data_IF_607885311255
#
_entry.id   IF_607885311255
#
_cell.length_a   1.000
_cell.length_b   1.000
_cell.length_c   1.000
_cell.angle_alpha   90.00
_cell.angle_beta   90.00
_cell.angle_gamma   90.00
#
_symmetry.space_group_name_H-M   'P 1'
#
loop_
_entity.id
_entity.type
_entity.pdbx_description
1 polymer ?
#
# COMPACT_ATOMS: atom_id res chain seq x y z
N UNK A 1 -11.86 -11.17 14.17
CA UNK A 1 -10.96 -11.39 12.88
C UNK A 1 -10.08 -10.22 12.61
N UNK A 2 -8.64 -10.40 12.58
CA UNK A 2 -8.08 -10.18 12.40
C UNK A 2 -7.38 -9.25 11.06
N UNK A 3 -7.20 -7.73 11.29
CA UNK A 3 -7.25 -7.15 9.85
C UNK A 3 -6.07 -6.48 10.19
N UNK A 4 -5.24 -6.24 9.43
CA UNK A 4 -3.85 -5.08 9.49
C UNK A 4 -2.69 -5.67 7.95
N UNK A 5 -1.68 -5.75 9.00
CA UNK A 5 -0.72 -6.52 8.56
C UNK A 5 -0.43 -7.49 8.02
N UNK A 6 -0.26 -7.49 6.29
CA UNK A 6 0.04 -8.45 5.61
C UNK A 6 1.13 -9.12 5.27
N UNK A 7 2.31 -10.06 5.05
CA UNK A 7 3.32 -9.68 4.19
C UNK A 7 3.23 -11.13 3.70
N UNK A 8 3.37 -10.86 2.01
CA UNK A 8 3.46 -12.18 0.91
C UNK A 8 4.43 -12.16 0.12
N UNK A 9 4.91 -13.32 -0.46
CA UNK A 9 5.90 -13.47 -1.57
C UNK A 9 5.46 -13.42 -2.23
N UNK A 10 5.08 -12.10 -3.26
CA UNK A 10 5.15 -12.06 -4.86
C UNK A 10 6.03 -13.12 -5.74
N UNK A 11 5.78 -13.44 -7.13
CA UNK A 11 6.64 -14.04 -8.04
C UNK A 11 6.38 -12.89 -8.92
N UNK A 12 7.31 -12.85 -9.51
CA UNK A 12 7.75 -12.16 -10.84
C UNK A 12 8.41 -12.85 -12.00
N UNK A 13 7.67 -13.44 -12.83
CA UNK A 13 8.28 -13.56 -14.19
C UNK A 13 8.10 -12.75 -15.49
N UNK A 14 9.79 -13.02 -15.62
CA UNK A 14 9.23 -11.70 -17.08
C UNK A 14 9.13 -12.55 -18.33
N UNK A 15 8.49 -12.20 -19.68
CA UNK A 15 8.04 -12.51 -20.12
C UNK A 15 7.45 -11.75 -21.66
N UNK A 16 8.37 -11.10 -22.63
CA UNK A 16 8.24 -10.50 -23.77
C UNK A 16 8.51 -8.63 -23.08
N UNK A 17 10.01 -8.71 -22.38
CA UNK A 17 9.64 -7.33 -21.76
C UNK A 17 8.94 -7.13 -20.71
N UNK A 18 7.85 -7.77 -20.21
CA UNK A 18 6.81 -7.75 -19.29
C UNK A 18 7.03 -8.78 -17.96
N UNK A 19 6.86 -8.24 -16.43
CA UNK A 19 6.88 -8.75 -15.41
C UNK A 19 5.72 -9.37 -15.38
N UNK A 20 5.10 -10.41 -15.34
CA UNK A 20 4.04 -10.98 -14.94
C UNK A 20 4.31 -11.53 -13.21
N UNK A 21 2.94 -10.91 -12.67
CA UNK A 21 2.99 -10.99 -11.47
C UNK A 21 2.18 -11.60 -10.54
N UNK A 22 2.37 -12.42 -9.65
CA UNK A 22 1.31 -13.45 -8.72
C UNK A 22 1.69 -13.58 -7.45
N UNK A 23 0.81 -13.67 -6.98
CA UNK A 23 1.13 -14.32 -5.29
C UNK A 23 0.82 -15.82 -5.13
N UNK A 24 1.66 -16.43 -5.39
CA UNK A 24 1.55 -18.12 -5.31
C UNK A 24 1.09 -18.88 -3.78
N UNK A 25 0.32 -18.13 -3.15
CA UNK A 25 -0.46 -18.19 -1.49
C UNK A 25 -1.89 -18.00 -1.46
N UNK A 26 -1.73 -16.97 -2.98
CA UNK A 26 -3.60 -15.93 -2.70
C UNK A 26 -3.50 -16.18 -3.75
N UNK A 27 -4.43 -17.22 -4.55
CA UNK A 27 -4.97 -17.20 -6.06
C UNK A 27 -5.82 -16.38 -6.20
N UNK A 28 -5.72 -15.62 -7.15
CA UNK A 28 -6.53 -14.66 -7.93
C UNK A 28 -5.86 -13.16 -8.11
N UNK A 29 -4.51 -13.07 -6.92
CA UNK A 29 -4.03 -11.88 -6.89
C UNK A 29 -2.41 -12.52 -8.43
N UNK A 30 -3.22 -11.38 -9.15
CA UNK A 30 -2.43 -11.29 -10.62
C UNK A 30 -2.30 -9.83 -11.38
N UNK A 31 -1.36 -9.90 -11.73
CA UNK A 31 -0.67 -8.51 -12.42
C UNK A 31 0.50 -8.39 -13.45
N UNK A 32 0.61 -7.44 -14.06
CA UNK A 32 2.17 -7.21 -14.35
C UNK A 32 2.57 -5.92 -14.62
N UNK A 33 3.67 -5.64 -14.52
CA UNK A 33 4.54 -4.05 -14.83
C UNK A 33 5.83 -4.32 -16.23
N UNK A 34 5.74 -2.91 -16.64
CA UNK A 34 6.78 -2.98 -18.01
C UNK A 34 8.24 -2.75 -17.23
N UNK A 35 8.42 -2.40 -15.79
CA UNK A 35 9.76 -2.47 -15.61
C UNK A 35 9.36 -2.64 -14.23
N UNK A 36 10.91 -2.97 -13.12
CA UNK A 36 10.53 -3.39 -11.76
C UNK A 36 9.70 -2.72 -10.82
N UNK A 37 9.80 -1.03 -11.02
CA UNK A 37 9.38 -0.85 -10.11
C UNK A 37 7.56 -0.39 -10.27
N UNK A 38 7.38 -0.59 -11.47
CA UNK A 38 6.27 -0.51 -11.42
C UNK A 38 5.32 -1.99 -11.45
N UNK A 39 6.21 -2.93 -11.54
CA UNK A 39 5.44 -4.32 -11.48
C UNK A 39 5.36 -4.64 -9.57
N UNK A 40 6.59 -4.23 -8.70
CA UNK A 40 6.01 -3.51 -7.49
C UNK A 40 5.01 -2.85 -6.84
N UNK A 41 4.55 -1.73 -7.25
CA UNK A 41 4.04 -1.20 -7.47
C UNK A 41 2.14 -2.29 -7.74
N UNK A 42 2.24 -2.51 -8.86
CA UNK A 42 1.19 -3.02 -9.20
C UNK A 42 0.61 -4.73 -8.50
N UNK A 43 1.63 -5.08 -7.95
CA UNK A 43 2.35 -6.41 -6.49
C UNK A 43 1.30 -5.63 -5.57
N UNK A 44 1.43 -4.82 -5.10
CA UNK A 44 1.25 -4.25 -3.25
C UNK A 44 -0.47 -3.89 -3.92
N UNK A 45 -0.50 -2.73 -4.80
CA UNK A 45 -1.83 -2.53 -5.38
C UNK A 45 -3.39 -3.98 -5.38
N UNK A 46 -2.49 -5.17 -6.02
CA UNK A 46 -3.36 -6.57 -6.24
C UNK A 46 -3.51 -7.15 -5.14
N UNK A 47 -2.72 -7.02 -4.31
CA UNK A 47 -2.46 -7.50 -3.18
C UNK A 47 -3.02 -6.96 -2.21
N UNK A 48 -3.26 -5.51 -2.08
CA UNK A 48 -4.27 -4.67 -1.33
C UNK A 48 -6.07 -5.15 -1.15
N UNK A 49 -6.40 -4.71 -2.71
CA UNK A 49 -7.27 -4.97 -3.22
C UNK A 49 -8.04 -6.40 -3.03
N UNK A 50 -7.21 -7.48 -3.44
CA UNK A 50 -7.68 -8.93 -2.68
C UNK A 50 -7.90 -9.04 -1.36
N UNK A 51 -6.95 -8.91 -0.55
CA UNK A 51 -6.63 -8.80 1.14
C UNK A 51 -8.20 -8.45 1.53
N UNK A 52 -8.23 -6.88 0.91
CA UNK A 52 -9.59 -5.97 1.05
C UNK A 52 -10.80 -6.67 0.60
N UNK A 53 -11.01 -7.29 -0.38
CA UNK A 53 -11.84 -7.69 -0.41
C UNK A 53 -12.14 -9.63 0.06
N UNK A 54 -11.14 -10.42 0.54
CA UNK A 54 -11.06 -11.38 1.41
C UNK A 54 -12.11 -11.11 2.99
N UNK A 55 -11.17 -10.04 3.67
CA UNK A 55 -12.02 -9.20 4.83
C UNK A 55 -13.08 -9.16 4.66
N UNK A 56 -13.38 -8.22 3.73
CA UNK A 56 -15.25 -8.14 3.57
C UNK A 56 -16.14 -8.76 3.14
N UNK A 57 -15.37 -10.24 2.10
CA UNK A 57 -16.54 -11.11 1.68
C UNK A 57 -16.03 -12.48 2.85
N UNK A 58 -14.97 -12.68 3.82
CA UNK A 58 -14.50 -13.56 4.13
C UNK A 58 -14.09 -14.92 3.69
N UNK A 59 -13.42 -14.46 2.32
CA UNK A 59 -12.37 -15.18 2.14
C UNK A 59 -11.59 -16.06 2.52
N UNK A 60 -11.41 -17.34 2.50
CA UNK A 60 -10.09 -17.70 3.01
C UNK A 60 -9.08 -17.10 2.74
N UNK A 61 -7.59 -16.56 3.63
CA UNK A 61 -6.96 -16.25 3.65
C UNK A 61 -5.77 -16.66 3.90
N UNK A 62 -4.82 -17.89 3.22
CA UNK A 62 -4.25 -18.66 3.45
C UNK A 62 -2.68 -18.23 4.19
N UNK A 63 -1.97 -18.75 4.60
CA UNK A 63 -1.13 -18.41 5.53
C UNK A 63 0.10 -18.22 4.32
N UNK A 64 1.23 -17.39 4.37
CA UNK A 64 2.48 -17.44 3.59
C UNK A 64 3.24 -18.55 3.71
N UNK A 65 3.73 -19.55 2.26
CA UNK A 65 4.84 -20.08 2.61
C UNK A 65 6.17 -18.87 2.80
N UNK A 66 7.02 -19.80 3.13
CA UNK A 66 8.44 -19.12 3.01
C UNK A 66 9.05 -19.20 1.80
N UNK A 67 10.50 -18.09 1.75
CA UNK A 67 10.97 -17.80 0.89
C UNK A 67 11.37 -19.44 0.61
N UNK A 68 12.12 -20.28 1.03
CA UNK A 68 12.93 -21.29 0.79
C UNK A 68 11.58 -22.13 0.04
N UNK A 69 10.63 -22.52 0.11
CA UNK A 69 9.07 -23.12 -0.33
C UNK A 69 8.93 -22.64 -1.91
N UNK A 70 9.49 -21.29 -2.16
CA UNK A 70 8.46 -21.10 -2.68
C UNK A 70 9.59 -20.54 -3.73
N UNK A 71 10.84 -20.58 -3.50
CA UNK A 71 12.35 -19.92 -4.65
C UNK A 71 11.99 -20.94 -6.13
N UNK A 72 12.10 -21.72 -5.68
CA UNK A 72 11.68 -23.16 -7.00
C UNK A 72 10.85 -21.96 -8.27
N UNK A 73 10.10 -21.90 -7.59
CA UNK A 73 9.23 -20.97 -9.01
C UNK A 73 10.01 -19.69 -9.77
N UNK A 74 10.70 -19.27 -9.06
CA UNK A 74 11.34 -18.19 -10.02
C UNK A 74 12.43 -18.98 -10.30
N UNK A 75 12.33 -19.41 -11.74
CA UNK A 75 12.63 -20.82 -12.61
C UNK A 75 13.73 -20.02 -13.83
N UNK A 76 13.04 -18.78 -13.80
CA UNK A 76 13.61 -18.23 -15.27
C UNK A 76 15.15 -17.10 -15.27
N UNK A 77 15.65 -16.58 -16.19
CA UNK A 77 16.94 -16.16 -15.77
C UNK A 77 16.58 -14.68 -15.03
N UNK A 78 15.71 -14.00 -15.64
CA UNK A 78 15.26 -12.81 -14.87
C UNK A 78 14.33 -12.69 -13.94
N UNK A 79 13.40 -14.07 -13.31
CA UNK A 79 13.12 -14.14 -12.53
C UNK A 79 13.10 -14.05 -10.86
N UNK A 80 12.36 -13.53 -10.28
CA UNK A 80 12.36 -13.24 -8.64
C UNK A 80 11.47 -13.45 -8.34
N UNK A 81 11.81 -13.16 -6.37
CA UNK A 81 10.50 -13.39 -5.59
C UNK A 81 10.74 -12.14 -4.96
N UNK A 82 9.53 -11.39 -4.40
CA UNK A 82 9.53 -10.26 -3.47
C UNK A 82 8.72 -9.70 -2.34
N UNK A 83 9.26 -9.88 -1.03
CA UNK A 83 8.09 -9.75 -0.38
C UNK A 83 7.62 -8.05 -0.45
N UNK A 84 5.86 -8.34 -0.58
CA UNK A 84 5.06 -7.12 -0.35
C UNK A 84 4.15 -7.04 0.36
N UNK A 85 3.95 -6.38 1.53
CA UNK A 85 3.61 -5.85 2.45
C UNK A 85 2.46 -5.00 2.34
N UNK A 86 0.96 -5.26 3.08
CA UNK A 86 0.39 -4.29 3.12
C UNK A 86 -0.79 -4.16 4.32
N UNK A 87 -0.87 -3.42 4.58
CA UNK A 87 -1.52 -2.95 5.51
C UNK A 87 -3.04 -2.27 5.25
N UNK A 88 -4.03 -3.35 5.53
CA UNK A 88 -5.70 -3.17 5.31
C UNK A 88 -5.93 -1.92 6.27
N UNK A 89 -5.73 -1.97 7.14
CA UNK A 89 -6.33 -1.04 8.32
C UNK A 89 -6.13 0.59 7.70
N UNK A 90 -4.76 0.65 7.06
CA UNK A 90 -4.45 1.59 6.75
C UNK A 90 -5.26 2.25 5.37
N UNK A 91 -4.99 1.22 4.69
CA UNK A 91 -5.89 1.05 3.20
C UNK A 91 -7.38 1.60 3.13
N UNK A 92 -7.88 1.43 4.60
CA UNK A 92 -9.56 1.62 4.47
C UNK A 92 -9.60 3.39 5.04
N UNK A 93 -8.16 3.42 5.44
CA UNK A 93 -8.58 4.48 6.42
C UNK A 93 -8.24 5.69 5.22
N UNK A 94 -7.43 5.51 4.31
CA UNK A 94 -7.12 6.20 3.08
C UNK A 94 -8.48 6.83 2.15
N UNK A 95 -9.11 5.16 2.18
CA UNK A 95 -10.30 5.33 1.49
C UNK A 95 -11.74 6.45 1.85
N UNK A 96 -11.74 6.45 3.60
CA UNK A 96 -12.42 7.22 4.31
C UNK A 96 -11.59 8.95 3.86
N UNK A 97 -12.25 9.31 2.72
CA UNK A 97 -11.10 10.87 2.69
C UNK A 97 -12.40 11.87 3.61
N UNK A 98 -13.65 11.06 4.48
CA UNK A 98 -14.21 12.12 4.63
C UNK A 98 -13.71 13.52 5.85
N UNK A 99 -13.96 14.41 5.51
CA UNK A 99 -13.23 15.94 6.17
C UNK A 99 -14.06 15.76 7.63
N UNK A 100 -13.07 16.17 8.80
CA UNK A 100 -13.68 16.44 9.92
C UNK A 100 -13.25 18.15 10.05
N UNK A 101 -13.85 18.57 10.46
CA UNK A 101 -13.69 20.12 11.02
C UNK A 101 -12.73 20.18 12.55
N UNK A 102 -11.91 20.43 12.59
CA UNK A 102 -11.09 20.66 13.69
C UNK A 102 -10.82 22.22 14.17
N UNK A 103 -11.16 22.54 15.41
CA UNK A 103 -10.87 23.76 15.81
C UNK A 103 -9.56 23.45 16.63
N UNK A 104 -8.71 24.73 16.04
CA UNK A 104 -7.70 25.20 17.32
C UNK A 104 -6.93 26.33 17.59
N UNK A 105 -6.25 26.65 18.49
CA UNK A 105 -5.51 27.86 18.84
C UNK A 105 -4.36 28.00 18.77
N UNK A 106 -3.97 29.05 17.83
CA UNK A 106 -2.74 29.81 17.97
C UNK A 106 -2.02 30.85 18.44
N UNK A 107 -1.34 31.36 18.71
CA UNK A 107 -0.94 32.83 18.72
C UNK A 107 -1.75 33.66 17.69
N UNK A 108 -1.83 34.59 18.59
CA UNK A 108 -2.74 35.88 17.74
C UNK A 108 -1.64 36.07 16.63
N UNK A 109 0.12 36.66 16.79
CA UNK A 109 0.78 36.85 15.94
C UNK A 109 0.95 36.18 14.91
N UNK A 110 1.23 34.74 15.12
CA UNK A 110 1.40 33.74 13.99
C UNK A 110 0.19 33.23 12.81
N UNK A 111 -1.62 34.02 13.23
CA UNK A 111 -2.18 34.13 12.55
C UNK A 111 -2.05 34.82 12.07
N UNK A 112 -2.07 36.22 11.88
CA UNK A 112 -1.77 37.50 10.97
C UNK A 112 -1.00 37.05 10.09
N UNK A 113 0.70 36.83 10.39
CA UNK A 113 1.26 36.13 9.77
C UNK A 113 0.71 35.44 8.21
N UNK A 114 0.14 34.49 8.96
CA UNK A 114 -0.09 33.08 8.39
C UNK A 114 -0.97 34.24 6.92
N UNK A 115 -1.94 34.71 7.63
CA UNK A 115 -3.55 35.46 6.49
C UNK A 115 -2.82 36.32 5.82
N UNK A 116 -1.93 37.04 5.98
CA UNK A 116 -0.74 38.04 5.12
C UNK A 116 -0.03 37.13 4.70
N UNK A 117 0.06 36.10 4.66
CA UNK A 117 1.03 34.86 3.14
C UNK A 117 0.00 34.08 2.79
N UNK A 118 -1.31 34.59 3.02
CA UNK A 118 -2.27 33.38 2.00
C UNK A 118 -1.98 32.16 2.21
N UNK A 119 -1.77 31.67 3.36
CA UNK A 119 -1.35 30.16 3.79
C UNK A 119 -2.66 29.38 4.09
N UNK A 120 -2.84 28.44 3.53
CA UNK A 120 -3.80 27.54 3.03
C UNK A 120 -3.30 26.71 4.84
N UNK A 121 -4.45 26.80 5.84
CA UNK A 121 -4.48 26.31 7.22
C UNK A 121 -4.82 24.74 7.20
N UNK A 122 -5.65 24.70 6.69
CA UNK A 122 -6.32 22.97 6.09
C UNK A 122 -4.98 22.40 5.93
N UNK A 123 -4.44 22.73 4.69
CA UNK A 123 -3.06 22.07 4.00
C UNK A 123 -2.08 21.93 5.01
N UNK A 124 -2.01 23.06 4.70
CA UNK A 124 -0.31 23.44 6.11
C UNK A 124 -0.84 22.01 7.05
N UNK A 125 -1.80 21.83 8.18
CA UNK A 125 -2.03 21.20 9.20
C UNK A 125 -2.33 19.75 8.52
N UNK A 126 -2.79 19.21 7.51
CA UNK A 126 -2.89 18.07 6.81
C UNK A 126 -1.43 17.50 6.58
N UNK A 127 -0.38 18.40 5.69
CA UNK A 127 0.67 18.04 5.91
C UNK A 127 1.58 17.95 6.88
N UNK A 128 1.78 18.97 8.22
CA UNK A 128 2.22 19.03 9.14
C UNK A 128 2.17 17.28 9.61
N UNK A 129 0.95 16.60 9.80
CA UNK A 129 0.18 15.57 10.37
C UNK A 129 0.73 14.04 9.89
N UNK A 130 0.49 14.44 8.45
CA UNK A 130 1.29 13.46 7.86
C UNK A 130 2.76 13.10 8.36
N UNK A 131 3.66 14.18 8.47
CA UNK A 131 5.07 14.14 8.59
C UNK A 131 5.12 13.83 10.23
N UNK A 132 4.42 14.02 10.99
CA UNK A 132 4.46 13.60 12.34
C UNK A 132 4.50 12.29 12.49
N UNK A 133 3.04 11.59 11.82
CA UNK A 133 2.66 10.42 11.70
C UNK A 133 3.52 9.04 10.64
N UNK A 134 4.56 9.86 9.99
CA UNK A 134 5.78 9.46 8.95
C UNK A 134 4.73 8.49 7.73
N UNK A 135 3.89 9.21 7.85
CA UNK A 135 3.12 9.09 6.53
C UNK A 135 3.43 10.11 5.26
N UNK A 136 3.29 9.34 3.92
CA UNK A 136 3.87 10.23 2.70
C UNK A 136 2.68 10.06 1.61
#
# INVERSE_FOLDING_TARGET
MIRGNYTYIALFKKEDGVYNVTVPDLEGVITFGESIPEAIEMAKDALEVWLLNAEDYGFEINKPRSFNELQHLADGEEDFLQYITVDTVFARKKEDNKAVKKTLTIPNWLNELAINNEVNFSQVLQQALKKELNII
#
